data_IF_936129594539
#
_entry.id   IF_936129594539
#
_cell.length_a   1.000
_cell.length_b   1.000
_cell.length_c   1.000
_cell.angle_alpha   90.00
_cell.angle_beta   90.00
_cell.angle_gamma   90.00
#
_symmetry.space_group_name_H-M   'P 1'
#
loop_
_entity.id
_entity.type
_entity.pdbx_description
1 polymer ?
#
# COMPACT_ATOMS: atom_id res chain seq x y z
N UNK A 1 16.56 -17.54 9.40
CA UNK A 1 15.55 -17.14 8.69
C UNK A 1 15.06 -16.08 7.81
N UNK A 2 15.34 -15.74 6.30
CA UNK A 2 14.79 -14.64 5.54
C UNK A 2 13.23 -14.32 5.43
N UNK A 3 13.29 -13.22 5.99
CA UNK A 3 11.82 -12.53 5.64
C UNK A 3 11.42 -12.08 4.23
N UNK A 4 10.04 -12.19 3.78
CA UNK A 4 10.14 -11.73 2.47
C UNK A 4 10.22 -10.02 2.97
N UNK A 5 11.30 -9.52 1.80
CA UNK A 5 11.47 -7.89 2.18
C UNK A 5 9.82 -7.06 1.72
N UNK A 6 9.95 -6.30 3.33
CA UNK A 6 8.95 -5.60 3.28
C UNK A 6 8.65 -4.50 2.50
N UNK A 7 7.35 -4.12 1.66
CA UNK A 7 7.56 -2.89 0.74
C UNK A 7 7.13 -1.30 1.41
N UNK A 8 6.93 -0.30 1.20
CA UNK A 8 6.59 1.06 1.51
C UNK A 8 5.30 0.95 2.33
N UNK A 9 5.16 2.11 3.33
CA UNK A 9 3.66 2.12 4.11
C UNK A 9 3.14 2.33 2.62
N UNK A 10 1.93 1.65 3.47
CA UNK A 10 0.73 2.12 1.52
C UNK A 10 -0.21 3.29 1.72
N UNK A 11 0.33 4.29 2.54
CA UNK A 11 -0.06 5.45 2.82
C UNK A 11 1.06 6.69 2.72
N UNK A 12 1.86 6.86 3.30
CA UNK A 12 2.92 7.86 3.18
C UNK A 12 4.08 7.28 2.62
N UNK A 13 4.01 5.90 1.95
CA UNK A 13 5.18 5.53 1.32
C UNK A 13 6.77 5.45 1.98
N UNK A 14 6.56 5.44 3.15
CA UNK A 14 8.13 5.69 3.87
C UNK A 14 8.39 4.15 3.87
N UNK A 15 9.76 3.88 3.80
CA UNK A 15 10.47 2.47 3.41
C UNK A 15 10.34 2.39 5.34
N UNK A 16 10.70 3.07 6.35
CA UNK A 16 11.17 3.00 7.28
C UNK A 16 10.11 2.20 8.01
N UNK A 17 9.94 1.01 8.48
CA UNK A 17 8.77 -0.06 8.89
C UNK A 17 8.97 -0.71 9.87
N UNK A 18 8.50 -0.59 11.24
CA UNK A 18 8.79 -1.92 12.28
C UNK A 18 7.94 -2.97 11.96
N UNK A 19 8.20 -4.12 12.81
CA UNK A 19 7.10 -5.38 13.13
C UNK A 19 7.30 -5.11 15.09
N UNK A 20 6.16 -5.13 15.75
CA UNK A 20 6.27 -5.12 16.85
C UNK A 20 5.26 -6.09 16.98
N UNK A 21 5.43 -7.00 18.30
CA UNK A 21 5.31 -8.03 18.64
C UNK A 21 4.39 -7.45 20.43
N UNK A 22 3.02 -7.55 20.45
CA UNK A 22 1.85 -7.58 21.42
C UNK A 22 2.40 -8.60 22.20
N UNK A 23 1.90 -8.42 23.80
CA UNK A 23 1.80 -9.30 24.73
C UNK A 23 0.67 -10.07 24.49
N UNK A 24 0.00 -9.48 23.45
CA UNK A 24 -1.24 -10.82 23.24
C UNK A 24 -1.12 -11.78 22.00
N UNK A 25 0.52 -11.90 21.63
CA UNK A 25 0.58 -12.51 20.28
C UNK A 25 0.89 -12.45 19.22
N UNK A 26 -0.15 -11.28 18.91
CA UNK A 26 -0.18 -11.00 17.69
C UNK A 26 1.15 -9.69 17.77
N UNK A 27 1.49 -10.10 15.93
CA UNK A 27 2.27 -8.92 15.44
C UNK A 27 1.67 -8.03 13.90
N UNK A 28 2.29 -6.68 13.93
CA UNK A 28 1.61 -5.88 13.53
C UNK A 28 3.29 -5.26 12.55
N UNK A 29 2.40 -4.83 11.01
CA UNK A 29 3.75 -3.79 10.95
C UNK A 29 3.33 -2.78 11.09
N UNK A 30 3.97 -1.81 11.34
CA UNK A 30 3.48 -0.39 11.75
C UNK A 30 4.53 0.71 10.95
N UNK A 31 4.10 1.61 10.62
CA UNK A 31 4.70 3.18 10.43
C UNK A 31 4.59 3.94 11.29
N UNK A 32 5.97 3.71 12.66
CA UNK A 32 5.40 4.81 13.73
C UNK A 32 6.22 6.00 13.47
N UNK A 33 7.05 6.31 13.04
CA UNK A 33 7.95 7.66 12.32
C UNK A 33 6.72 9.05 11.47
N UNK A 34 6.24 8.20 10.44
CA UNK A 34 5.58 9.12 9.65
C UNK A 34 3.79 9.28 9.56
N UNK A 35 3.31 8.31 9.98
CA UNK A 35 1.93 8.45 9.56
C UNK A 35 1.12 7.97 10.49
N UNK A 36 1.70 6.78 11.56
CA UNK A 36 0.37 6.12 12.76
C UNK A 36 0.28 4.89 12.15
N UNK A 37 0.57 4.56 10.59
CA UNK A 37 0.05 3.36 10.09
C UNK A 37 0.59 1.97 10.63
N UNK A 38 -0.82 1.58 11.34
CA UNK A 38 -1.02 -0.06 12.33
C UNK A 38 -1.14 -1.08 11.66
N UNK A 39 -0.51 -1.84 10.90
CA UNK A 39 -1.13 -2.91 9.78
C UNK A 39 -2.28 -3.81 10.52
N UNK A 40 -2.23 -5.21 9.60
CA UNK A 40 -3.30 -6.30 10.74
C UNK A 40 -2.14 -6.97 11.57
N UNK A 41 -2.87 -7.52 12.40
CA UNK A 41 -2.59 -8.27 13.43
C UNK A 41 -2.43 -9.54 12.95
N UNK A 42 -0.97 -10.49 13.16
CA UNK A 42 -1.14 -11.64 12.32
C UNK A 42 -0.14 -12.48 13.75
N UNK A 43 -0.50 -13.90 13.34
CA UNK A 43 -0.13 -14.67 14.48
C UNK A 43 1.80 -15.39 14.22
N UNK A 44 2.55 -14.58 13.38
CA UNK A 44 3.48 -14.50 13.34
C UNK A 44 4.40 -13.37 12.40
N UNK A 45 5.40 -12.95 12.38
CA UNK A 45 5.90 -12.12 11.42
C UNK A 45 5.95 -12.52 10.33
N UNK A 46 6.16 -13.34 9.29
CA UNK A 46 5.96 -13.64 8.03
C UNK A 46 4.62 -13.48 7.42
N UNK A 47 3.43 -13.45 8.54
CA UNK A 47 1.87 -12.91 7.89
C UNK A 47 1.91 -11.55 7.63
N UNK A 48 2.31 -10.98 8.89
CA UNK A 48 2.17 -9.51 8.72
C UNK A 48 3.00 -8.89 7.90
N UNK A 49 4.19 -9.12 7.54
CA UNK A 49 4.68 -8.71 6.46
C UNK A 49 4.03 -9.07 5.20
N UNK A 50 3.50 -10.23 5.36
CA UNK A 50 2.55 -10.59 4.13
C UNK A 50 1.23 -9.83 4.09
N UNK A 51 0.86 -10.26 4.79
CA UNK A 51 -0.62 -8.73 4.57
C UNK A 51 -0.60 -7.20 4.87
N UNK A 52 0.72 -7.44 5.09
CA UNK A 52 1.03 -5.33 5.15
C UNK A 52 1.20 -5.48 3.39
N UNK A 53 2.06 -6.10 3.08
CA UNK A 53 2.66 -6.18 1.52
C UNK A 53 1.69 -6.60 0.46
N UNK A 54 0.28 -7.22 0.63
CA UNK A 54 -0.79 -7.09 0.16
C UNK A 54 -1.50 -6.35 -0.15
N UNK A 55 -1.87 -5.43 1.20
CA UNK A 55 -2.41 -4.37 1.18
C UNK A 55 -2.00 -3.36 0.63
N UNK A 56 -0.67 -2.60 0.32
CA UNK A 56 0.34 -2.02 -0.45
C UNK A 56 0.27 -1.97 -2.00
N UNK A 57 0.10 -3.66 -2.35
CA UNK A 57 -0.13 -3.88 -3.58
C UNK A 57 -1.68 -3.97 -4.17
N UNK A 58 -2.62 -3.76 -3.24
CA UNK A 58 -4.01 -3.74 -3.36
C UNK A 58 -3.78 -1.90 -3.56
N UNK A 59 -3.73 -0.87 -2.85
CA UNK A 59 -3.88 0.43 -2.94
C UNK A 59 -2.78 0.90 -3.74
N UNK A 60 -1.83 0.47 -4.66
CA UNK A 60 -1.23 0.36 -5.74
C UNK A 60 -1.72 0.37 -6.60
N UNK A 61 -2.54 -0.55 -7.05
CA UNK A 61 -3.48 -1.08 -8.08
C UNK A 61 -4.61 -0.14 -7.83
N UNK A 62 -5.79 0.42 -7.21
CA UNK A 62 -6.53 1.05 -7.13
C UNK A 62 -5.98 2.59 -7.82
N UNK A 63 -4.41 2.82 -7.17
CA UNK A 63 -4.03 4.11 -7.64
C UNK A 63 -3.92 3.79 -9.21
N UNK A 64 -3.24 3.16 -9.30
CA UNK A 64 -2.68 2.58 -11.06
C UNK A 64 -4.13 2.88 -11.52
N UNK A 65 -5.10 2.16 -11.40
CA UNK A 65 -6.03 2.13 -12.11
C UNK A 65 -7.04 3.12 -12.04
N UNK A 66 -7.10 4.20 -11.14
CA UNK A 66 -7.60 5.82 -10.93
C UNK A 66 -6.98 6.31 -12.22
N UNK A 67 -5.12 6.26 -11.95
CA UNK A 67 -4.58 7.55 -12.98
C UNK A 67 -5.28 6.99 -14.47
N UNK A 68 -5.00 5.12 -15.04
CA UNK A 68 -5.26 4.90 -16.26
C UNK A 68 -6.90 5.60 -16.99
N UNK A 69 -8.24 5.90 -15.97
CA UNK A 69 -9.24 6.21 -15.92
C UNK A 69 -9.43 7.95 -16.24
N UNK A 70 -8.31 8.77 -15.33
CA UNK A 70 -8.22 9.70 -16.08
C UNK A 70 -7.27 10.30 -17.36
N UNK A 71 -6.75 9.40 -17.69
CA UNK A 71 -5.56 9.47 -18.69
C UNK A 71 -6.57 8.93 -19.73
N UNK A 72 -7.28 7.97 -19.98
CA UNK A 72 -8.34 7.66 -21.11
C UNK A 72 -9.56 9.19 -20.94
N UNK A 73 -10.22 9.57 -19.87
CA UNK A 73 -10.80 10.57 -19.81
C UNK A 73 -10.59 12.11 -20.34
N UNK A 74 -9.13 12.20 -19.98
CA UNK A 74 -8.32 13.28 -20.88
C UNK A 74 -8.11 13.33 -22.43
N UNK A 75 -7.68 11.83 -22.67
CA UNK A 75 -8.12 11.63 -24.15
C UNK A 75 -9.41 11.63 -24.75
N UNK A 76 -10.27 11.44 -24.56
CA UNK A 76 -11.42 11.66 -24.54
C UNK A 76 -11.70 12.96 -24.77
N UNK A 77 -11.56 13.83 -23.98
CA UNK A 77 -11.50 15.35 -24.33
C UNK A 77 -11.36 16.10 -24.93
N UNK A 78 -10.04 15.50 -25.40
CA UNK A 78 -8.84 16.34 -26.48
C UNK A 78 -9.81 15.87 -28.11
N UNK A 79 -10.24 14.90 -27.88
CA UNK A 79 -10.65 14.30 -29.32
C UNK A 79 -12.15 14.93 -29.72
N UNK A 80 -12.63 15.26 -29.12
CA UNK A 80 -14.15 16.40 -28.92
C UNK A 80 -14.30 17.35 -29.51
N UNK A 81 -13.14 18.10 -30.08
CA UNK A 81 -12.98 19.06 -29.79
C UNK A 81 -13.01 20.15 -32.03
N UNK A 82 -13.15 18.99 -32.78
CA UNK A 82 -12.89 19.08 -34.44
C UNK A 82 -14.29 19.67 -34.80
N UNK A 83 -14.84 20.62 -35.39
CA UNK A 83 -15.13 21.37 -35.73
C UNK A 83 -16.43 20.89 -36.36
N UNK A 84 -17.64 21.83 -37.53
CA UNK A 84 -17.00 22.71 -38.43
C UNK A 84 -17.48 24.35 -37.23
#
# INVERSE_FOLDING_TARGET
MAYAKMKPCPYCENADLDVYTYDSGWRHVECTTSCGYLGPGEGNIRQAIRSHNDIRDERRAEYLEAMRKKDAGRRALDQGGGEP
#
